data_IF_796182394906
#
_entry.id   IF_796182394906
#
_cell.length_a   1.000
_cell.length_b   1.000
_cell.length_c   1.000
_cell.angle_alpha   90.00
_cell.angle_beta   90.00
_cell.angle_gamma   90.00
#
_symmetry.space_group_name_H-M   'P 1'
#
loop_
_entity.id
_entity.type
_entity.pdbx_description
1 polymer ?
#
# COMPACT_ATOMS: atom_id res chain seq x y z
N UNK A 1 -20.86 -5.73 -9.16
CA UNK A 1 -20.97 -6.86 -7.88
C UNK A 1 -19.07 -6.70 -7.89
N UNK A 2 -18.69 -6.85 -6.58
CA UNK A 2 -17.14 -6.92 -6.32
C UNK A 2 -17.36 -8.29 -5.32
N UNK A 3 -16.24 -8.78 -6.02
CA UNK A 3 -15.93 -10.48 -5.18
C UNK A 3 -14.76 -10.32 -4.42
N UNK A 4 -15.23 -10.81 -3.07
CA UNK A 4 -13.99 -10.85 -2.11
C UNK A 4 -13.72 -12.01 -1.75
N UNK A 5 -12.40 -12.47 -1.03
CA UNK A 5 -11.80 -13.70 -0.40
C UNK A 5 -10.84 -12.67 0.50
N UNK A 6 -10.17 -13.67 1.79
CA UNK A 6 -9.44 -13.85 2.81
C UNK A 6 -8.26 -14.52 2.67
N UNK A 7 -7.24 -13.88 3.20
CA UNK A 7 -5.77 -14.11 3.03
C UNK A 7 -5.13 -13.80 4.11
N UNK A 8 -4.52 -15.48 5.00
CA UNK A 8 -3.61 -15.27 6.25
C UNK A 8 -2.45 -14.88 5.96
N UNK A 9 -2.13 -14.00 6.63
CA UNK A 9 -0.24 -13.42 6.48
C UNK A 9 0.43 -13.15 7.47
N UNK A 10 1.78 -13.83 7.29
CA UNK A 10 2.37 -13.24 8.45
C UNK A 10 2.38 -12.15 9.16
N UNK A 11 1.79 -10.87 8.98
CA UNK A 11 1.24 -9.69 9.47
C UNK A 11 -0.22 -9.64 9.88
N UNK A 12 -1.01 -10.16 9.57
CA UNK A 12 -2.49 -10.47 9.97
C UNK A 12 -3.60 -11.21 8.74
N UNK A 13 -4.61 -10.95 8.48
CA UNK A 13 -5.52 -11.60 7.98
C UNK A 13 -6.36 -10.20 7.30
N UNK A 14 -5.80 -10.58 5.61
CA UNK A 14 -6.44 -9.43 4.82
C UNK A 14 -7.79 -9.87 3.37
N UNK A 15 -8.90 -8.89 3.41
CA UNK A 15 -9.69 -8.82 2.67
C UNK A 15 -9.23 -8.41 1.09
N UNK A 16 -9.32 -9.61 0.84
CA UNK A 16 -8.72 -8.85 -0.69
C UNK A 16 -10.31 -9.18 -1.80
N UNK A 17 -10.27 -7.65 -2.76
CA UNK A 17 -11.44 -7.36 -3.43
C UNK A 17 -10.85 -7.13 -4.71
N UNK A 18 -11.89 -7.73 -5.46
CA UNK A 18 -12.07 -7.56 -7.26
C UNK A 18 -13.24 -6.84 -8.31
N UNK A 19 -13.02 -6.69 -8.61
CA UNK A 19 -14.74 -6.10 -9.17
C UNK A 19 -13.84 -5.94 -11.19
N UNK A 20 -15.05 -6.45 -12.09
CA UNK A 20 -14.60 -6.47 -13.48
C UNK A 20 -12.86 -7.34 -13.65
N UNK A 21 -12.44 -7.75 -12.96
CA UNK A 21 -11.66 -8.86 -13.24
C UNK A 21 -10.07 -8.25 -12.48
N UNK A 22 -10.53 -6.72 -11.73
CA UNK A 22 -8.99 -6.33 -11.65
C UNK A 22 -9.52 -6.16 -10.24
N UNK A 23 -8.25 -5.85 -9.24
CA UNK A 23 -8.00 -6.08 -7.45
C UNK A 23 -8.29 -4.59 -7.54
N UNK A 24 -8.91 -4.31 -6.72
CA UNK A 24 -9.66 -2.76 -6.11
C UNK A 24 -9.36 -2.66 -4.95
N UNK A 25 -9.41 -3.79 -4.31
CA UNK A 25 -8.93 -3.49 -2.41
C UNK A 25 -7.99 -4.71 -2.12
N UNK A 26 -7.48 -3.90 -1.32
CA UNK A 26 -6.00 -5.10 -0.30
C UNK A 26 -5.98 -4.73 1.31
N UNK A 27 -6.56 -4.52 1.86
CA UNK A 27 -7.12 -4.21 3.47
C UNK A 27 -6.71 -5.46 4.76
N UNK A 28 -5.60 -4.64 6.18
CA UNK A 28 -5.38 -5.61 6.66
C UNK A 28 -6.90 -5.41 7.51
N UNK A 29 -7.05 -6.59 8.03
CA UNK A 29 -8.44 -6.89 9.14
C UNK A 29 -8.32 -5.49 10.31
N UNK A 30 -9.06 -4.80 10.31
CA UNK A 30 -8.25 -3.88 12.01
C UNK A 30 -7.88 -2.46 11.55
N UNK A 31 -7.17 -2.36 9.81
CA UNK A 31 -6.67 -1.25 10.09
C UNK A 31 -7.41 0.25 9.59
N UNK A 32 -7.14 1.39 9.27
CA UNK A 32 -7.61 2.43 9.21
C UNK A 32 -8.35 2.53 8.28
N UNK A 33 -9.15 3.20 7.49
CA UNK A 33 -9.95 3.33 6.36
C UNK A 33 -10.06 1.71 5.47
N UNK A 34 -10.32 0.79 6.51
CA UNK A 34 -10.90 -0.68 5.88
C UNK A 34 -12.03 -0.52 5.18
N UNK A 35 -11.95 -1.14 3.70
CA UNK A 35 -12.54 -0.79 2.95
C UNK A 35 -13.14 0.08 1.85
N UNK A 36 -12.37 1.27 2.47
CA UNK A 36 -12.12 2.87 1.52
C UNK A 36 -13.74 3.49 1.39
N UNK A 37 -13.91 3.05 0.13
CA UNK A 37 -15.24 3.53 -0.38
C UNK A 37 -15.99 2.74 -0.46
N UNK A 38 -15.74 1.35 -0.43
CA UNK A 38 -16.87 0.41 -1.13
C UNK A 38 -17.42 -0.10 0.12
N UNK A 39 -18.62 -0.63 -0.54
CA UNK A 39 -19.59 -0.85 0.63
C UNK A 39 -20.08 -2.57 0.58
N UNK A 40 -20.02 -3.08 1.96
CA UNK A 40 -20.50 -4.54 2.16
C UNK A 40 -21.22 -5.16 1.49
N UNK A 41 -22.58 -4.23 1.05
CA UNK A 41 -23.73 -4.49 0.64
C UNK A 41 -23.25 -4.55 -1.05
N UNK A 42 -22.40 -4.51 -1.53
CA UNK A 42 -22.32 -4.88 -2.53
C UNK A 42 -21.12 -5.75 -3.17
N UNK A 43 -20.93 -6.41 -2.09
CA UNK A 43 -19.71 -7.60 -2.18
C UNK A 43 -20.27 -9.19 -1.59
N UNK A 44 -19.47 -9.74 -2.41
CA UNK A 44 -19.76 -11.46 -2.60
C UNK A 44 -18.03 -11.93 -2.28
N UNK A 45 -18.44 -13.65 -1.42
CA UNK A 45 -17.50 -14.06 -1.39
C UNK A 45 -17.31 -14.85 -2.63
N UNK A 46 -15.56 -14.88 -3.32
CA UNK A 46 -15.91 -15.75 -4.49
C UNK A 46 -14.04 -16.21 -4.11
N UNK A 47 -13.62 -17.08 -3.40
CA UNK A 47 -12.52 -17.57 -3.24
C UNK A 47 -11.62 -18.04 -4.62
N UNK A 48 -12.35 -18.56 -6.06
CA UNK A 48 -11.73 -18.72 -7.25
C UNK A 48 -11.58 -17.62 -8.55
N UNK A 49 -11.95 -16.43 -8.07
CA UNK A 49 -11.90 -14.97 -8.95
C UNK A 49 -10.37 -15.27 -9.28
N UNK A 50 -9.99 -15.65 -11.30
CA UNK A 50 -9.24 -15.44 -10.98
C UNK A 50 -7.76 -14.29 -10.97
N UNK A 51 -8.46 -13.17 -10.68
CA UNK A 51 -7.29 -11.91 -10.95
C UNK A 51 -7.11 -11.88 -8.37
N UNK A 52 -7.90 -12.67 -7.94
CA UNK A 52 -8.19 -13.18 -6.03
C UNK A 52 -6.79 -13.84 -6.39
N UNK A 53 -7.23 -14.63 -6.85
CA UNK A 53 -5.90 -16.22 -7.06
C UNK A 53 -4.56 -15.87 -7.78
N UNK A 54 -4.69 -14.87 -8.86
CA UNK A 54 -3.49 -14.55 -8.85
C UNK A 54 -2.62 -13.18 -7.74
N UNK A 55 -3.56 -12.38 -7.18
CA UNK A 55 -3.01 -11.56 -6.10
C UNK A 55 -2.59 -12.71 -5.06
N UNK A 56 -3.53 -13.35 -4.28
CA UNK A 56 -2.88 -14.55 -3.19
C UNK A 56 -1.56 -15.04 -3.89
N UNK A 57 -1.51 -14.99 -5.66
CA UNK A 57 -0.09 -15.81 -5.30
C UNK A 57 1.34 -15.01 -5.42
N UNK A 58 0.99 -14.10 -5.65
CA UNK A 58 1.99 -12.39 -5.57
C UNK A 58 2.06 -12.23 -4.46
N UNK A 59 1.21 -12.55 -3.11
CA UNK A 59 1.28 -12.54 -1.75
C UNK A 59 2.42 -13.60 -1.31
N UNK A 60 1.80 -15.04 -2.20
CA UNK A 60 2.62 -15.85 -1.26
C UNK A 60 4.59 -15.56 -1.31
N UNK A 61 4.34 -15.27 -2.97
CA UNK A 61 5.72 -14.87 -3.53
C UNK A 61 6.43 -13.61 -2.77
N UNK A 62 5.67 -12.50 -2.34
CA UNK A 62 6.04 -11.74 -1.37
C UNK A 62 6.84 -12.12 -0.47
N UNK A 63 5.65 -12.58 0.43
CA UNK A 63 6.22 -12.81 1.84
C UNK A 63 6.83 -14.52 1.61
N UNK A 64 7.82 -14.51 1.06
CA UNK A 64 8.67 -15.92 0.93
C UNK A 64 10.14 -15.09 0.59
N UNK A 65 9.96 -13.38 0.45
CA UNK A 65 10.81 -12.72 -0.25
C UNK A 65 11.40 -13.10 -1.82
N UNK A 66 10.42 -13.12 -2.56
CA UNK A 66 10.38 -13.30 -4.14
C UNK A 66 10.89 -11.91 -4.86
N UNK A 67 10.05 -10.82 -4.28
CA UNK A 67 10.33 -9.72 -5.15
C UNK A 67 9.28 -9.41 -5.89
N UNK A 68 7.98 -10.05 -6.18
CA UNK A 68 7.61 -10.37 -7.58
C UNK A 68 7.33 -8.69 -7.69
N UNK A 69 6.83 -8.47 -8.72
CA UNK A 69 6.74 -7.06 -9.21
C UNK A 69 4.96 -6.55 -9.08
N UNK A 70 4.97 -5.49 -8.74
CA UNK A 70 3.53 -5.20 -8.80
C UNK A 70 2.99 -4.87 -10.19
N UNK A 71 3.88 -4.87 -11.60
CA UNK A 71 3.12 -5.08 -12.84
C UNK A 71 2.50 -5.89 -13.08
N UNK A 72 2.73 -6.98 -12.24
CA UNK A 72 2.36 -8.19 -12.75
C UNK A 72 0.67 -8.29 -12.63
N UNK A 73 -0.12 -7.39 -11.33
CA UNK A 73 -1.16 -7.63 -11.36
C UNK A 73 -2.27 -6.44 -12.23
N UNK A 74 -3.30 -7.02 -12.71
CA UNK A 74 -4.32 -6.00 -12.88
C UNK A 74 -5.07 -5.05 -12.14
N UNK A 75 -4.74 -3.85 -11.61
CA UNK A 75 -5.22 -2.97 -10.24
C UNK A 75 -6.18 -2.04 -10.77
N UNK A 76 -7.28 -1.38 -10.18
CA UNK A 76 -8.45 -0.32 -10.35
C UNK A 76 -8.42 0.00 -9.02
N UNK A 77 -7.52 0.88 -8.12
CA UNK A 77 -7.61 1.63 -7.11
C UNK A 77 -8.29 2.42 -7.53
N UNK A 78 -10.00 2.83 -6.44
CA UNK A 78 -10.94 4.03 -6.75
C UNK A 78 -10.31 5.22 -5.31
N UNK A 79 -10.54 6.14 -6.17
CA UNK A 79 -9.44 7.37 -5.30
C UNK A 79 -9.87 8.83 -6.56
N UNK A 80 -9.53 10.19 -5.84
CA UNK A 80 -9.09 10.87 -6.69
C UNK A 80 -8.12 11.03 -7.41
N UNK A 81 -7.88 11.52 -8.94
CA UNK A 81 -6.46 11.82 -9.38
C UNK A 81 -5.73 12.37 -8.50
N UNK A 82 -5.97 13.00 -7.56
CA UNK A 82 -4.18 13.49 -6.84
C UNK A 82 -4.13 11.77 -6.11
N UNK A 83 -4.49 11.43 -5.40
CA UNK A 83 -4.27 10.25 -4.92
C UNK A 83 -3.76 8.79 -5.60
N UNK A 84 -4.47 8.74 -6.65
CA UNK A 84 -4.10 7.75 -7.63
C UNK A 84 -2.65 7.92 -8.06
N UNK A 85 -2.62 9.54 -8.51
CA UNK A 85 -1.35 9.83 -8.94
C UNK A 85 -0.03 9.63 -7.89
N UNK A 86 -0.84 9.93 -6.43
CA UNK A 86 0.28 9.59 -5.53
C UNK A 86 0.54 8.08 -5.42
N UNK A 87 -0.64 7.19 -5.57
CA UNK A 87 0.18 5.55 -5.96
C UNK A 87 0.77 4.87 -6.87
N UNK A 88 0.40 5.52 -7.71
CA UNK A 88 0.99 5.75 -8.75
C UNK A 88 2.76 5.63 -8.91
N UNK A 89 2.94 6.61 -7.97
CA UNK A 89 4.59 6.88 -7.46
C UNK A 89 4.79 6.34 -6.40
N UNK A 90 4.12 5.60 -5.23
CA UNK A 90 4.55 4.63 -4.26
C UNK A 90 5.01 3.17 -5.54
N UNK A 91 4.24 2.86 -6.27
CA UNK A 91 4.54 1.49 -7.34
C UNK A 91 5.59 1.37 -7.94
N UNK A 92 6.91 3.17 -8.06
CA UNK A 92 8.08 3.19 -8.70
C UNK A 92 9.00 2.97 -7.50
N UNK A 93 8.90 2.71 -5.83
CA UNK A 93 9.35 2.32 -5.24
C UNK A 93 9.99 1.16 -5.41
N UNK A 94 11.67 0.79 -5.44
CA UNK A 94 11.75 -0.30 -4.95
C UNK A 94 11.51 -1.39 -4.39
N UNK A 95 11.64 -2.72 -3.95
CA UNK A 95 11.57 -3.70 -2.52
C UNK A 95 12.88 -3.42 -2.55
N UNK A 96 12.97 -3.29 -0.79
CA UNK A 96 13.74 -2.87 -0.08
C UNK A 96 14.43 -1.66 -0.18
N UNK A 97 14.04 -0.64 -0.57
CA UNK A 97 14.31 0.55 -0.37
C UNK A 97 12.86 1.71 0.15
N UNK A 98 13.65 2.81 0.74
CA UNK A 98 12.63 3.97 1.32
C UNK A 98 12.76 4.89 0.42
N UNK A 99 11.14 5.97 0.56
CA UNK A 99 11.29 7.16 -0.06
C UNK A 99 10.44 8.31 1.22
N UNK A 100 10.96 9.11 1.31
CA UNK A 100 9.91 10.20 1.90
C UNK A 100 8.83 11.19 1.08
N UNK A 101 7.63 11.30 2.50
CA UNK A 101 6.33 12.20 1.84
C UNK A 101 6.63 13.72 1.28
N UNK A 102 7.79 14.01 1.65
CA UNK A 102 8.47 15.31 0.31
C UNK A 102 9.15 14.74 -0.33
N UNK A 103 9.80 13.94 -1.03
CA UNK A 103 10.25 13.75 -1.93
C UNK A 103 9.18 13.18 -3.31
N UNK A 104 8.03 12.23 -2.28
CA UNK A 104 6.65 11.67 -3.31
C UNK A 104 5.87 13.02 -3.73
N UNK A 105 5.70 14.09 -2.92
CA UNK A 105 5.04 15.31 -2.82
C UNK A 105 5.84 16.81 -4.12
N UNK A 106 7.52 16.49 -4.26
CA UNK A 106 8.15 17.28 -5.28
C UNK A 106 7.88 16.31 -6.41
N UNK A 107 7.39 14.73 -6.63
CA UNK A 107 7.45 14.00 -7.64
C UNK A 107 6.13 14.77 -8.37
N UNK A 108 4.69 14.62 -7.73
CA UNK A 108 3.50 15.21 -7.46
C UNK A 108 3.87 16.90 -7.99
N UNK A 109 4.63 17.73 -7.56
CA UNK A 109 4.48 19.01 -7.93
C UNK A 109 5.26 19.19 -9.21
N UNK A 110 6.51 18.53 -9.43
CA UNK A 110 6.12 18.31 -11.09
C UNK A 110 5.54 18.14 -12.18
N UNK A 111 4.78 16.82 -12.00
CA UNK A 111 4.04 16.16 -13.02
C UNK A 111 2.85 16.87 -13.17
N UNK A 112 2.08 18.09 -11.88
CA UNK A 112 1.12 18.95 -12.14
C UNK A 112 1.81 20.18 -12.28
N UNK A 113 3.25 20.28 -12.76
CA UNK A 113 3.33 21.92 -12.67
C UNK A 113 3.04 22.89 -11.81
N UNK A 114 3.41 21.86 -10.62
CA UNK A 114 3.07 22.89 -9.47
C UNK A 114 4.62 23.56 -8.67
N UNK A 115 4.48 24.81 -8.49
CA UNK A 115 5.64 24.68 -7.64
C UNK A 115 6.23 24.45 -6.31
N UNK A 116 4.80 24.09 -5.83
CA UNK A 116 5.04 23.10 -4.34
C UNK A 116 3.74 22.26 -4.40
N UNK A 117 4.09 20.93 -3.64
CA UNK A 117 3.20 20.14 -2.95
C UNK A 117 3.28 19.72 -1.26
N UNK A 118 2.56 19.94 -0.55
CA UNK A 118 2.35 19.58 0.55
C UNK A 118 2.71 18.10 1.10
N UNK A 119 3.69 18.11 1.36
CA UNK A 119 3.65 16.33 2.30
C UNK A 119 2.71 16.07 2.91
N UNK A 120 1.89 16.86 3.96
CA UNK A 120 0.88 16.58 4.35
C UNK A 120 -0.53 16.05 3.88
N UNK A 121 -0.45 16.45 2.45
CA UNK A 121 -1.32 15.86 1.70
C UNK A 121 -0.94 14.84 1.12
N UNK A 122 0.38 14.90 0.63
CA UNK A 122 0.66 13.57 0.08
C UNK A 122 0.62 12.24 1.28
N UNK A 123 1.02 12.12 2.30
CA UNK A 123 0.61 11.57 3.67
C UNK A 123 -0.73 11.14 3.68
N UNK A 124 -1.61 12.12 3.31
CA UNK A 124 -3.14 11.62 3.21
C UNK A 124 -3.68 10.74 2.23
N UNK A 125 -2.97 10.84 1.26
CA UNK A 125 -3.31 10.38 -0.23
C UNK A 125 -2.40 8.70 0.24
N UNK A 126 -1.17 9.24 0.84
CA UNK A 126 -0.64 7.42 0.99
C UNK A 126 -1.53 6.41 2.14
N UNK A 127 -2.07 7.43 3.20
CA UNK A 127 -2.50 6.42 4.42
C UNK A 127 -4.11 5.87 3.99
N UNK A 128 -4.64 6.51 2.55
CA UNK A 128 -5.48 6.04 1.93
C UNK A 128 -5.86 4.60 1.17
N UNK A 129 -4.88 4.67 0.84
CA UNK A 129 -3.97 3.32 -0.23
C UNK A 129 -4.60 2.31 -0.11
N UNK A 130 -6.03 2.07 -1.03
CA UNK A 130 -6.74 0.62 -0.98
C UNK A 130 -6.17 -0.21 -1.31
N UNK A 131 -4.81 -1.14 -1.45
CA UNK A 131 -4.12 -1.69 -1.98
C UNK A 131 -3.08 -2.47 -1.45
N UNK A 132 -3.13 -2.38 0.08
CA UNK A 132 -2.03 -2.25 1.17
C UNK A 132 -0.95 -3.66 0.53
N UNK A 133 0.46 -2.99 0.87
CA UNK A 133 1.26 -4.27 0.81
C UNK A 133 1.85 -3.67 -1.27
N UNK A 134 0.96 -4.24 -2.11
CA UNK A 134 0.73 -4.73 -3.24
C UNK A 134 1.57 -3.16 -3.91
N UNK A 135 0.62 -2.15 -3.29
CA UNK A 135 0.70 -0.73 -3.77
C UNK A 135 1.40 -0.22 -2.32
N UNK A 136 3.05 0.09 -2.37
CA UNK A 136 4.24 -0.30 -1.23
C UNK A 136 4.00 1.19 -0.70
N UNK A 137 3.09 1.42 0.52
CA UNK A 137 2.62 2.31 0.94
C UNK A 137 3.53 2.38 2.37
N UNK A 138 4.36 1.40 2.61
CA UNK A 138 4.79 1.01 3.60
C UNK A 138 6.27 1.47 3.31
N UNK A 139 6.62 1.72 2.47
CA UNK A 139 8.15 2.15 1.78
C UNK A 139 7.88 3.69 2.30
N UNK A 140 7.05 4.33 2.18
CA UNK A 140 7.03 6.02 2.36
C UNK A 140 7.79 6.10 4.07
N UNK A 141 8.32 7.03 4.41
CA UNK A 141 8.81 7.18 5.41
C UNK A 141 9.07 8.64 5.80
N UNK A 142 9.11 9.14 7.41
CA UNK A 142 9.60 10.98 7.53
C UNK A 142 10.78 11.22 6.98
N UNK A 143 10.83 12.76 6.70
CA UNK A 143 12.02 13.22 6.25
C UNK A 143 13.13 12.54 7.27
N UNK A 144 12.57 13.01 8.83
CA UNK A 144 13.82 12.46 9.73
C UNK A 144 14.22 10.63 9.85
N UNK A 145 13.43 9.71 8.89
CA UNK A 145 13.56 8.54 9.21
C UNK A 145 12.43 7.76 9.69
N UNK A 146 11.50 8.68 10.41
CA UNK A 146 10.48 8.03 11.52
C UNK A 146 9.73 6.95 10.69
N UNK A 147 8.97 6.07 11.17
CA UNK A 147 8.01 5.35 10.55
C UNK A 147 6.16 5.52 10.99
N UNK A 148 5.66 6.73 10.44
CA UNK A 148 4.68 7.37 10.84
C UNK A 148 3.50 6.94 9.73
N UNK A 149 2.27 6.90 10.06
CA UNK A 149 1.31 7.08 8.93
C UNK A 149 1.21 6.23 8.31
N UNK A 150 1.21 4.43 8.70
CA UNK A 150 0.62 3.70 8.47
C UNK A 150 -1.00 2.85 8.30
N UNK A 151 -1.46 3.12 7.75
CA UNK A 151 -2.96 2.59 8.51
C UNK A 151 -3.14 1.41 8.64
N UNK A 152 -2.26 0.82 8.51
CA UNK A 152 -2.00 -1.29 9.29
C UNK A 152 -1.24 -0.77 10.31
N UNK A 153 -0.84 0.02 10.84
CA UNK A 153 -0.18 0.29 12.39
C UNK A 153 1.27 -0.03 12.17
N UNK A 154 1.75 1.07 12.72
CA UNK A 154 3.67 1.16 12.99
C UNK A 154 4.51 -0.34 12.68
N UNK A 155 3.60 -1.22 14.00
CA UNK A 155 4.59 -2.61 13.99
C UNK A 155 4.22 -3.64 12.51
N UNK A 156 3.29 -3.27 11.69
CA UNK A 156 2.98 -4.24 10.69
C UNK A 156 4.19 -3.30 9.67
N UNK A 157 3.84 -2.18 9.73
CA UNK A 157 5.04 -1.32 8.37
C UNK A 157 6.25 -1.15 9.26
N UNK A 158 6.95 -1.89 9.77
CA UNK A 158 8.49 -2.63 11.03
C UNK A 158 8.54 -3.65 10.29
N UNK A 159 7.42 -4.43 10.13
CA UNK A 159 7.63 -5.97 10.05
C UNK A 159 7.80 -6.05 8.36
N UNK A 160 7.03 -5.09 7.52
CA UNK A 160 7.01 -5.41 6.11
C UNK A 160 8.46 -4.85 5.62
N UNK A 161 9.20 -3.64 6.06
CA UNK A 161 10.66 -3.27 6.00
C UNK A 161 11.80 -4.05 6.16
N UNK A 162 11.12 -4.96 7.58
CA UNK A 162 12.56 -5.75 7.96
C UNK A 162 12.40 -6.72 7.28
N UNK A 163 11.17 -7.30 6.67
CA UNK A 163 10.62 -8.62 5.63
C UNK A 163 11.58 -8.41 4.41
N UNK A 164 11.46 -6.97 3.76
CA UNK A 164 12.00 -6.64 2.55
C UNK A 164 14.08 -6.07 3.10
N UNK A 165 14.69 -6.19 4.14
CA UNK A 165 16.02 -6.08 3.83
C UNK A 165 15.89 -4.23 4.83
N UNK A 166 15.44 -3.68 4.95
CA UNK A 166 15.17 -2.41 5.74
C UNK A 166 16.08 -2.38 6.85
N UNK A 167 17.04 -1.86 7.17
CA UNK A 167 16.96 -1.64 8.60
C UNK A 167 16.87 -0.77 9.15
N UNK A 168 15.60 -1.52 9.99
CA UNK A 168 14.42 -0.61 10.92
C UNK A 168 14.94 0.09 12.00
N UNK A 169 16.30 -0.11 12.65
CA UNK A 169 16.81 0.26 13.36
C UNK A 169 17.38 1.64 13.46
N UNK A 170 17.59 1.97 11.94
CA UNK A 170 18.10 2.90 11.97
C UNK A 170 17.43 3.85 11.88
N UNK A 171 16.27 3.74 11.19
CA UNK A 171 14.49 4.33 10.97
C UNK A 171 14.14 4.69 12.28
N UNK A 172 13.84 3.83 13.45
CA UNK A 172 13.54 4.27 14.52
C UNK A 172 14.32 4.90 15.76
N UNK A 173 15.81 4.54 15.44
CA UNK A 173 16.54 5.50 16.59
C UNK A 173 16.69 7.12 16.44
N UNK A 174 16.01 7.59 15.50
CA UNK A 174 15.59 9.08 15.10
C UNK A 174 15.02 9.24 15.84
N UNK A 175 13.74 8.72 16.38
CA UNK A 175 12.83 9.12 16.98
C UNK A 175 12.88 9.21 18.84
N UNK A 176 14.43 8.66 18.79
CA UNK A 176 15.06 9.18 21.12
C UNK A 176 15.97 10.30 20.55
N UNK A 177 16.10 11.23 19.99
CA UNK A 177 16.70 12.38 20.36
C UNK A 177 15.63 13.61 19.83
#
# INVERSE_FOLDING_TARGET
MIYTTHYDSPIGRFLLAEQGGRLVGLWIEGQKYFLGSLKREEMAQRDHSPALCEAKRWLDRYFRGERPWVGELSMNPQGSDFRKLVWKFLCEIPYGQVTTYKEIAGKVAKERGLSHMSAQAVGGAVGHNPISVIIPCHRVVGADGSLKGYAGGIERKRMLLGLEGVEVWSLSASFNK
#
